data_IF_338792535720
#
_entry.id   IF_338792535720
#
_cell.length_a   1.000
_cell.length_b   1.000
_cell.length_c   1.000
_cell.angle_alpha   90.00
_cell.angle_beta   90.00
_cell.angle_gamma   90.00
#
_symmetry.space_group_name_H-M   'P 1'
#
loop_
_entity.id
_entity.type
_entity.pdbx_description
1 polymer ?
#
# COMPACT_ATOMS: atom_id res chain seq x y z
N UNK A 1 -10.92 -5.03 2.68
CA UNK A 1 -10.39 -5.00 1.45
C UNK A 1 -9.20 -4.73 0.64
N UNK A 2 -9.34 -3.26 0.49
CA UNK A 2 -8.17 -2.64 -0.07
C UNK A 2 -6.90 -2.35 0.24
N UNK A 3 -7.07 -2.43 1.80
CA UNK A 3 -5.76 -2.19 2.86
C UNK A 3 -4.81 -3.67 2.45
N UNK A 4 -5.76 -5.02 2.58
CA UNK A 4 -5.47 -6.13 1.85
C UNK A 4 -4.44 -6.19 0.02
N UNK A 5 -4.99 -5.73 -0.53
CA UNK A 5 -5.18 -5.16 -2.08
C UNK A 5 -3.58 -4.45 -1.50
N UNK A 6 -3.65 -3.42 -1.22
CA UNK A 6 -2.42 -2.88 -0.80
C UNK A 6 -1.49 -3.63 -0.29
N UNK A 7 -1.24 -4.24 0.38
CA UNK A 7 -0.52 -4.96 1.10
C UNK A 7 0.13 -6.15 -0.10
N UNK A 8 -0.62 -6.84 -0.50
CA UNK A 8 -0.58 -7.70 -1.71
C UNK A 8 0.26 -7.53 -2.87
N UNK A 9 -0.19 -5.87 -3.38
CA UNK A 9 0.73 -4.76 -4.31
C UNK A 9 2.19 -4.85 -3.67
N UNK A 10 2.15 -4.61 -2.71
CA UNK A 10 3.42 -3.69 -2.21
C UNK A 10 4.45 -5.52 -1.89
N UNK A 11 3.99 -5.95 -1.46
CA UNK A 11 4.45 -7.47 -1.25
C UNK A 11 4.82 -8.25 -2.88
N UNK A 12 4.05 -8.07 -3.46
CA UNK A 12 3.89 -8.78 -5.02
C UNK A 12 5.54 -7.94 -5.66
N UNK A 13 5.37 -6.48 -5.94
CA UNK A 13 6.50 -5.66 -6.13
C UNK A 13 7.95 -5.60 -5.27
N UNK A 14 7.72 -6.17 -4.09
CA UNK A 14 8.77 -6.32 -3.28
C UNK A 14 9.33 -7.46 -4.17
N UNK A 15 8.90 -8.25 -4.08
CA UNK A 15 8.89 -9.85 -4.41
C UNK A 15 10.02 -9.90 -5.99
N UNK A 16 8.93 -9.13 -7.22
CA UNK A 16 9.33 -8.97 -8.46
C UNK A 16 10.91 -8.28 -8.18
N UNK A 17 11.35 -7.25 -7.55
CA UNK A 17 11.86 -6.29 -7.20
C UNK A 17 13.42 -7.24 -6.74
N UNK A 18 13.00 -8.29 -6.11
CA UNK A 18 13.92 -9.00 -5.11
C UNK A 18 14.17 -10.10 -6.21
N UNK A 19 13.44 -10.95 -7.12
CA UNK A 19 13.91 -11.32 -8.29
C UNK A 19 14.65 -10.89 -9.11
N UNK A 20 14.49 -9.35 -9.24
CA UNK A 20 15.35 -8.73 -10.23
C UNK A 20 16.71 -8.25 -9.77
N UNK A 21 16.63 -7.63 -8.77
CA UNK A 21 18.14 -8.08 -8.15
C UNK A 21 18.80 -9.00 -7.96
N UNK A 22 18.39 -9.64 -7.29
CA UNK A 22 19.39 -11.77 -7.39
C UNK A 22 19.46 -12.01 -8.58
N UNK A 23 18.64 -11.34 -9.55
CA UNK A 23 19.20 -12.24 -11.32
C UNK A 23 18.31 -13.54 -11.06
N UNK A 24 17.07 -13.15 -10.93
CA UNK A 24 16.32 -14.91 -10.60
C UNK A 24 15.82 -15.10 -11.59
N UNK A 25 16.87 -15.36 -13.24
CA UNK A 25 16.19 -15.35 -14.05
C UNK A 25 17.76 -16.29 -14.71
N UNK A 26 18.94 -16.27 -13.97
CA UNK A 26 20.45 -17.09 -14.26
C UNK A 26 20.25 -18.38 -13.93
N UNK A 27 20.93 -18.90 -14.81
CA UNK A 27 21.12 -20.40 -14.84
C UNK A 27 22.76 -20.48 -14.23
N UNK A 28 23.33 -21.08 -13.12
CA UNK A 28 24.36 -21.33 -12.99
C UNK A 28 25.38 -21.91 -13.76
N UNK A 29 26.27 -22.31 -14.54
CA UNK A 29 27.24 -22.54 -15.75
C UNK A 29 28.63 -22.92 -14.86
N UNK A 30 29.47 -23.58 -15.54
CA UNK A 30 31.09 -23.73 -15.44
C UNK A 30 31.41 -23.60 -16.67
N UNK A 31 32.55 -22.50 -16.45
CA UNK A 31 33.51 -22.41 -17.65
C UNK A 31 34.76 -23.19 -18.11
N UNK A 32 35.30 -23.14 -19.17
CA UNK A 32 36.31 -24.11 -19.00
C UNK A 32 37.04 -24.53 -17.84
N UNK A 33 37.48 -22.92 -17.29
CA UNK A 33 38.27 -22.85 -16.44
C UNK A 33 37.84 -23.57 -14.76
N UNK A 34 36.20 -24.24 -14.76
CA UNK A 34 36.01 -24.55 -13.84
C UNK A 34 34.94 -23.73 -13.29
N UNK A 35 35.47 -22.30 -13.42
CA UNK A 35 34.56 -20.97 -12.38
C UNK A 35 33.31 -21.10 -12.45
N UNK A 36 32.57 -21.02 -11.70
CA UNK A 36 31.11 -20.61 -11.82
C UNK A 36 30.58 -19.55 -12.31
N UNK A 37 29.80 -19.59 -13.42
CA UNK A 37 29.06 -18.14 -14.07
C UNK A 37 27.92 -18.54 -13.90
N UNK A 38 26.82 -17.19 -13.76
CA UNK A 38 25.57 -17.25 -14.05
C UNK A 38 25.41 -16.57 -15.68
N UNK A 39 24.26 -17.23 -16.18
CA UNK A 39 23.57 -16.24 -17.58
C UNK A 39 21.94 -16.98 -17.83
N UNK A 40 21.31 -15.66 -18.12
CA UNK A 40 20.35 -15.99 -18.33
C UNK A 40 20.18 -14.74 -19.76
N UNK A 41 19.25 -15.49 -20.33
CA UNK A 41 18.85 -14.25 -21.46
C UNK A 41 16.70 -14.62 -21.52
N UNK A 42 16.57 -13.26 -21.61
CA UNK A 42 15.16 -13.03 -21.48
C UNK A 42 14.48 -12.07 -23.09
N UNK A 43 14.03 -13.19 -23.75
CA UNK A 43 13.00 -11.91 -24.87
C UNK A 43 12.20 -11.34 -24.04
N UNK A 44 12.35 -9.61 -24.02
CA UNK A 44 11.86 -8.61 -23.65
C UNK A 44 10.69 -8.49 -24.29
N UNK A 45 9.45 -9.17 -25.41
CA UNK A 45 8.32 -8.14 -25.70
C UNK A 45 8.16 -6.16 -25.06
N UNK A 46 9.13 -5.71 -25.68
CA UNK A 46 8.74 -4.86 -24.95
C UNK A 46 7.75 -3.64 -25.71
N UNK A 47 6.41 -3.68 -25.22
CA UNK A 47 5.45 -2.51 -26.09
C UNK A 47 5.55 -1.24 -25.98
N UNK A 48 6.82 -0.44 -25.97
CA UNK A 48 6.92 0.21 -26.52
C UNK A 48 6.99 0.47 -27.85
N UNK A 49 5.60 1.01 -28.36
CA UNK A 49 5.22 1.89 -29.54
C UNK A 49 6.47 2.77 -29.93
N UNK A 50 7.62 2.18 -30.72
CA UNK A 50 8.27 3.48 -31.28
C UNK A 50 7.87 2.78 -32.89
N UNK A 51 6.79 4.21 -33.34
CA UNK A 51 6.18 3.90 -34.75
C UNK A 51 7.16 3.33 -35.94
N UNK A 52 8.81 3.64 -35.92
CA UNK A 52 9.60 3.29 -36.83
C UNK A 52 10.24 2.27 -36.91
N UNK A 53 10.24 1.32 -36.07
CA UNK A 53 11.06 0.12 -36.75
C UNK A 53 10.37 -1.22 -36.37
N UNK A 54 10.30 -1.78 -37.74
CA UNK A 54 9.53 -3.06 -37.45
C UNK A 54 10.09 -4.31 -36.43
N UNK A 55 9.17 -4.95 -35.66
CA UNK A 55 9.97 -6.54 -35.05
C UNK A 55 11.35 -6.51 -34.60
N UNK A 56 12.21 -5.53 -33.97
CA UNK A 56 13.29 -5.66 -33.35
C UNK A 56 13.03 -6.26 -32.12
N UNK A 57 12.90 -7.60 -31.72
CA UNK A 57 12.90 -8.10 -30.31
C UNK A 57 14.14 -8.10 -29.62
N UNK A 58 14.26 -7.48 -28.94
CA UNK A 58 15.38 -6.80 -27.95
C UNK A 58 15.65 -7.80 -26.95
N UNK A 59 16.69 -8.47 -26.95
CA UNK A 59 17.03 -9.56 -26.57
C UNK A 59 17.75 -9.13 -25.08
N UNK A 60 17.63 -9.12 -24.34
CA UNK A 60 18.26 -9.11 -22.91
C UNK A 60 19.18 -9.98 -22.51
N UNK A 61 20.37 -10.06 -22.66
CA UNK A 61 21.48 -11.24 -21.78
C UNK A 61 22.05 -10.33 -20.11
N UNK A 62 21.55 -11.71 -19.71
CA UNK A 62 22.23 -11.08 -18.17
C UNK A 62 23.27 -12.31 -18.23
N UNK A 63 24.91 -11.89 -17.62
CA UNK A 63 25.80 -12.53 -17.33
C UNK A 63 26.09 -12.13 -15.76
N UNK A 64 26.98 -12.92 -15.38
CA UNK A 64 27.49 -12.66 -13.79
C UNK A 64 28.28 -13.69 -13.20
N UNK A 65 28.73 -13.40 -11.93
CA UNK A 65 29.90 -13.97 -11.53
C UNK A 65 29.50 -14.17 -10.25
N UNK A 66 29.83 -15.50 -9.26
CA UNK A 66 29.50 -15.62 -8.23
C UNK A 66 30.46 -15.60 -7.08
N UNK A 67 30.44 -14.53 -5.88
CA UNK A 67 31.10 -14.20 -5.06
C UNK A 67 31.09 -14.76 -3.91
N UNK A 68 32.76 -15.13 -3.59
CA UNK A 68 32.47 -15.80 -2.01
C UNK A 68 32.49 -14.89 -0.76
N UNK A 69 32.02 -13.89 -1.21
CA UNK A 69 31.84 -12.59 0.31
C UNK A 69 30.90 -11.81 -0.28
N UNK A 70 29.28 -11.53 0.28
CA UNK A 70 28.38 -10.36 -0.01
C UNK A 70 29.21 -9.25 0.17
N UNK A 71 28.53 -8.55 -1.17
CA UNK A 71 28.75 -6.79 -1.63
C UNK A 71 27.21 -6.68 -2.05
N UNK A 72 27.31 -5.35 -2.52
CA UNK A 72 25.98 -4.66 -2.68
C UNK A 72 26.41 -3.19 -3.10
N UNK A 73 26.28 -3.38 -4.70
CA UNK A 73 26.39 -2.14 -5.31
C UNK A 73 25.40 -1.93 -7.09
N UNK A 74 25.30 -1.08 -7.26
CA UNK A 74 23.99 -0.91 -8.51
C UNK A 74 24.96 -0.02 -9.44
N UNK A 75 25.54 0.02 -10.23
CA UNK A 75 26.18 0.55 -11.38
C UNK A 75 24.95 1.01 -12.59
N UNK A 76 24.61 2.11 -13.14
CA UNK A 76 23.83 2.17 -13.93
C UNK A 76 23.98 3.21 -15.13
N UNK A 77 23.28 3.28 -16.42
CA UNK A 77 23.48 4.55 -17.42
C UNK A 77 22.44 5.75 -16.71
N UNK A 78 23.00 6.80 -17.05
CA UNK A 78 22.29 8.39 -16.31
C UNK A 78 20.70 8.29 -17.08
N UNK A 79 19.96 8.42 -16.03
CA UNK A 79 18.18 8.54 -16.43
C UNK A 79 17.99 9.89 -15.52
N UNK A 80 16.85 10.54 -15.87
CA UNK A 80 15.98 11.54 -15.49
C UNK A 80 15.40 11.36 -13.99
N UNK A 81 15.82 9.92 -13.31
CA UNK A 81 14.80 9.34 -12.35
C UNK A 81 15.96 9.37 -11.29
N UNK A 82 17.41 10.01 -11.52
CA UNK A 82 18.65 9.87 -10.51
C UNK A 82 18.92 10.69 -10.23
N UNK A 83 18.55 12.26 -10.56
CA UNK A 83 19.55 13.38 -10.05
C UNK A 83 19.01 13.58 -8.66
N UNK A 84 17.54 13.13 -8.57
CA UNK A 84 16.52 13.57 -7.04
C UNK A 84 17.53 12.96 -5.81
N UNK A 85 17.40 11.23 -6.60
CA UNK A 85 18.73 10.63 -5.84
C UNK A 85 19.68 11.12 -5.61
N UNK A 86 20.42 11.38 -5.69
CA UNK A 86 21.77 12.59 -5.78
C UNK A 86 21.50 13.18 -4.84
N UNK A 87 20.87 14.13 -4.90
CA UNK A 87 20.02 15.28 -4.25
C UNK A 87 20.26 14.52 -2.71
N UNK A 88 18.89 13.48 -2.74
CA UNK A 88 19.03 12.93 -1.50
C UNK A 88 20.58 12.35 -0.58
N UNK A 89 21.25 11.67 -1.14
CA UNK A 89 22.62 11.57 -0.83
C UNK A 89 22.28 9.94 -0.88
N UNK A 90 21.21 9.51 -1.59
CA UNK A 90 21.15 7.71 -1.63
C UNK A 90 21.95 7.09 -2.86
N UNK A 91 22.47 8.13 -4.11
CA UNK A 91 23.37 7.44 -4.95
C UNK A 91 24.09 8.75 -5.07
N UNK A 92 25.61 8.48 -6.15
CA UNK A 92 26.90 9.10 -6.03
C UNK A 92 27.04 9.33 -7.36
N UNK A 93 27.23 10.67 -8.00
CA UNK A 93 27.58 10.83 -9.64
C UNK A 93 29.06 9.97 -10.13
N UNK A 94 29.41 9.88 -10.73
CA UNK A 94 30.73 9.24 -10.98
C UNK A 94 31.43 9.73 -12.30
N UNK A 95 32.50 10.85 -12.00
CA UNK A 95 33.26 11.56 -12.75
C UNK A 95 33.95 10.80 -14.07
N UNK A 96 33.77 11.04 -15.07
CA UNK A 96 35.03 10.26 -15.60
C UNK A 96 34.94 8.63 -16.10
N UNK A 97 33.68 8.06 -16.27
CA UNK A 97 33.01 6.68 -17.22
C UNK A 97 32.06 7.60 -18.02
N UNK A 98 32.00 7.58 -19.49
CA UNK A 98 31.52 7.84 -20.54
C UNK A 98 29.58 6.66 -20.23
N UNK A 99 28.93 7.85 -20.23
CA UNK A 99 27.77 6.52 -19.77
C UNK A 99 27.38 5.78 -18.88
N UNK A 100 27.73 5.69 -17.83
CA UNK A 100 27.87 5.21 -16.51
C UNK A 100 27.64 6.42 -15.80
N UNK A 101 26.38 6.41 -15.37
CA UNK A 101 25.50 8.04 -14.39
C UNK A 101 25.88 7.97 -13.18
N UNK A 102 25.65 6.48 -12.04
CA UNK A 102 24.92 6.74 -10.84
C UNK A 102 25.61 5.27 -10.28
N UNK A 103 26.01 5.51 -9.13
CA UNK A 103 26.49 4.91 -8.27
C UNK A 103 25.77 4.63 -6.94
N UNK A 104 24.32 3.69 -7.18
CA UNK A 104 24.03 3.63 -5.65
C UNK A 104 24.39 2.92 -4.41
N UNK A 105 24.83 3.60 -3.25
CA UNK A 105 25.57 3.53 -2.27
C UNK A 105 25.26 2.18 -1.71
N UNK A 106 26.25 1.26 -1.35
CA UNK A 106 26.22 0.06 -1.13
C UNK A 106 25.88 0.27 0.57
N UNK A 107 26.21 -1.18 1.32
CA UNK A 107 26.51 -0.70 2.80
C UNK A 107 26.99 0.43 3.55
N UNK A 108 27.89 0.55 2.35
CA UNK A 108 29.43 1.53 3.16
C UNK A 108 29.39 2.38 1.40
N UNK A 109 29.40 3.51 1.80
CA UNK A 109 29.47 4.37 0.82
C UNK A 109 31.40 4.61 0.42
N UNK A 110 32.08 3.94 1.15
CA UNK A 110 33.48 4.35 1.45
C UNK A 110 33.54 3.38 0.55
N UNK A 111 33.38 2.52 0.77
CA UNK A 111 33.71 0.68 0.20
C UNK A 111 33.54 1.09 -1.14
N UNK A 112 32.34 1.64 -1.60
CA UNK A 112 31.95 1.76 -2.95
C UNK A 112 33.02 3.12 -4.02
N UNK A 113 33.54 4.22 -2.79
CA UNK A 113 34.27 5.13 -3.60
C UNK A 113 35.95 4.05 -3.78
N UNK A 114 36.70 3.95 -2.32
CA UNK A 114 37.37 2.51 -2.62
C UNK A 114 37.19 1.64 -3.85
N UNK A 115 36.28 0.91 -4.47
CA UNK A 115 35.97 0.73 -5.34
C UNK A 115 35.94 1.58 -6.71
N UNK A 116 35.49 2.31 -7.08
CA UNK A 116 35.36 3.33 -8.04
C UNK A 116 37.17 4.20 -8.37
N UNK A 117 37.42 4.78 -7.40
CA UNK A 117 38.83 4.68 -7.45
C UNK A 117 39.78 4.16 -7.72
N UNK A 118 39.33 2.77 -7.88
CA UNK A 118 40.79 1.88 -8.31
C UNK A 118 40.65 1.64 -9.71
N UNK A 119 41.99 2.01 -10.78
CA UNK A 119 41.71 2.48 -11.90
C UNK A 119 41.54 0.73 -12.99
N UNK A 120 41.96 -0.11 -11.97
CA UNK A 120 41.87 -1.39 -13.05
C UNK A 120 40.27 -1.61 -13.05
N UNK A 121 39.89 -0.97 -12.00
CA UNK A 121 37.63 -0.94 -12.22
C UNK A 121 36.93 0.11 -12.81
N UNK A 122 37.63 0.87 -12.38
CA UNK A 122 37.68 1.97 -13.37
C UNK A 122 37.47 1.54 -15.17
N UNK A 123 38.36 1.47 -15.57
CA UNK A 123 38.49 0.89 -16.90
C UNK A 123 37.48 -0.99 -16.98
N UNK A 124 37.48 -1.64 -16.38
CA UNK A 124 36.62 -2.42 -16.11
C UNK A 124 35.02 -2.10 -16.98
N UNK A 125 34.64 -1.37 -16.02
CA UNK A 125 33.63 -0.65 -15.62
C UNK A 125 32.95 0.10 -16.98
N UNK A 126 33.71 0.90 -17.72
CA UNK A 126 34.02 1.93 -18.23
C UNK A 126 33.66 0.69 -20.13
N UNK A 127 34.83 -0.16 -19.75
CA UNK A 127 34.65 -1.07 -21.35
C UNK A 127 33.40 -2.47 -21.37
N UNK A 128 32.50 -2.25 -20.25
CA UNK A 128 31.26 -2.85 -19.87
C UNK A 128 30.06 -2.11 -20.18
N UNK A 129 30.11 -0.67 -20.16
CA UNK A 129 29.61 -0.09 -20.61
C UNK A 129 29.57 0.57 -22.00
N UNK A 130 30.81 0.71 -22.46
CA UNK A 130 31.55 1.72 -23.75
C UNK A 130 30.98 0.36 -24.75
N UNK A 131 32.01 -0.24 -24.92
CA UNK A 131 31.96 -1.33 -25.49
C UNK A 131 31.11 -2.61 -25.72
N UNK A 132 30.66 -3.07 -24.63
CA UNK A 132 29.26 -4.08 -24.82
C UNK A 132 28.04 -3.52 -24.59
N UNK A 133 28.20 -2.33 -24.49
CA UNK A 133 26.62 -1.35 -24.03
C UNK A 133 25.51 -1.98 -22.94
N UNK A 134 26.26 -2.16 -21.97
CA UNK A 134 25.78 -2.65 -21.00
C UNK A 134 24.67 -1.49 -20.01
N UNK A 135 23.36 -1.99 -19.75
CA UNK A 135 22.08 -1.33 -19.04
C UNK A 135 22.39 -0.83 -17.99
N UNK A 136 23.02 -1.84 -16.89
CA UNK A 136 23.94 -1.80 -15.35
C UNK A 136 24.21 -2.86 -15.56
N UNK A 137 25.14 -2.67 -14.16
CA UNK A 137 25.73 -3.48 -13.13
C UNK A 137 25.12 -4.03 -12.11
N UNK A 138 24.86 -5.01 -11.10
CA UNK A 138 24.10 -5.04 -10.21
C UNK A 138 25.00 -6.44 -9.51
N UNK A 139 25.53 -6.03 -8.39
CA UNK A 139 26.66 -6.60 -7.50
C UNK A 139 25.13 -6.77 -6.11
N UNK A 140 24.77 -7.99 -5.87
CA UNK A 140 23.91 -8.12 -4.94
C UNK A 140 24.31 -9.18 -3.96
N UNK A 141 24.40 -9.49 -2.88
CA UNK A 141 25.01 -10.34 -2.05
C UNK A 141 26.14 -11.33 -2.54
N UNK A 142 25.88 -12.60 -2.68
CA UNK A 142 27.08 -13.50 -3.46
C UNK A 142 27.32 -13.39 -4.75
N UNK A 143 26.83 -12.24 -5.48
CA UNK A 143 26.77 -12.50 -6.96
C UNK A 143 26.50 -10.80 -7.42
N UNK A 144 27.90 -11.11 -8.63
CA UNK A 144 27.58 -9.74 -9.43
C UNK A 144 27.21 -9.99 -10.76
N UNK A 145 26.68 -9.08 -11.45
CA UNK A 145 25.85 -9.23 -12.85
C UNK A 145 25.70 -8.38 -13.37
N UNK A 146 25.75 -8.43 -15.01
CA UNK A 146 25.54 -7.49 -16.06
C UNK A 146 24.41 -8.07 -16.53
N UNK A 147 23.61 -6.57 -17.09
CA UNK A 147 22.56 -6.58 -18.19
C UNK A 147 23.05 -6.20 -19.51
N UNK A 148 22.88 -6.69 -20.46
CA UNK A 148 23.35 -5.89 -21.65
C UNK A 148 22.25 -5.84 -22.40
N UNK A 149 21.60 -5.01 -23.36
CA UNK A 149 20.54 -4.15 -23.66
C UNK A 149 21.13 -4.31 -25.64
N UNK A 150 20.06 -5.13 -26.61
CA UNK A 150 20.47 -5.32 -27.86
C UNK A 150 21.51 -6.43 -28.65
N UNK A 151 22.09 -7.11 -27.54
CA UNK A 151 22.85 -8.07 -27.94
C UNK A 151 22.24 -9.28 -28.81
N UNK A 152 22.06 -9.43 -30.14
CA UNK A 152 21.70 -10.68 -30.61
C UNK A 152 22.37 -11.73 -29.65
N UNK A 153 22.18 -13.39 -29.95
CA UNK A 153 22.32 -14.06 -29.64
C UNK A 153 23.64 -14.69 -30.67
N UNK A 154 23.67 -13.93 -32.02
CA UNK A 154 24.44 -14.30 -32.95
C UNK A 154 25.50 -13.43 -32.60
N UNK A 155 25.63 -12.62 -31.79
CA UNK A 155 26.82 -11.51 -31.38
C UNK A 155 27.77 -11.96 -30.22
N UNK A 156 27.08 -13.38 -29.00
CA UNK A 156 27.69 -13.60 -28.49
C UNK A 156 27.98 -14.39 -28.64
N UNK A 157 28.91 -14.85 -28.38
CA UNK A 157 29.98 -15.85 -28.54
C UNK A 157 31.06 -16.09 -27.27
N UNK A 158 31.45 -16.74 -27.00
CA UNK A 158 32.66 -17.49 -26.28
C UNK A 158 33.72 -16.51 -25.45
N UNK A 159 33.79 -15.76 -26.67
CA UNK A 159 35.33 -14.83 -26.66
C UNK A 159 34.36 -13.46 -25.58
N UNK A 160 33.51 -12.84 -25.93
CA UNK A 160 32.35 -11.88 -25.92
C UNK A 160 32.47 -12.30 -24.10
N UNK A 161 31.93 -13.63 -24.21
CA UNK A 161 31.64 -14.15 -22.47
C UNK A 161 32.94 -14.40 -21.72
N UNK A 162 33.78 -14.86 -22.13
CA UNK A 162 34.85 -14.56 -21.30
C UNK A 162 35.90 -13.20 -20.83
N UNK A 163 35.53 -12.43 -22.00
CA UNK A 163 35.78 -10.82 -21.78
C UNK A 163 35.46 -10.62 -20.94
N UNK A 164 34.14 -10.37 -20.59
CA UNK A 164 32.82 -9.65 -20.19
C UNK A 164 32.90 -10.19 -18.07
N UNK A 165 33.09 -11.61 -18.14
CA UNK A 165 33.67 -12.68 -17.15
C UNK A 165 35.32 -12.01 -16.34
N UNK A 166 36.06 -11.70 -17.59
CA UNK A 166 37.40 -11.03 -16.84
C UNK A 166 37.18 -9.81 -15.98
N UNK A 167 36.60 -9.52 -16.90
CA UNK A 167 36.03 -7.53 -16.27
C UNK A 167 35.57 -7.48 -14.78
N UNK A 168 34.28 -8.64 -15.12
CA UNK A 168 33.34 -8.56 -13.67
C UNK A 168 34.33 -8.86 -12.75
N UNK A 169 35.31 -9.76 -12.77
CA UNK A 169 36.44 -10.86 -11.77
C UNK A 169 37.10 -9.30 -11.54
N UNK A 170 37.60 -8.76 -12.43
CA UNK A 170 38.36 -7.21 -11.35
C UNK A 170 37.77 -6.50 -10.26
N UNK A 171 36.02 -6.40 -10.75
CA UNK A 171 35.41 -5.44 -10.18
C UNK A 171 34.76 -6.46 -8.56
N UNK A 172 34.69 -7.85 -8.85
CA UNK A 172 34.33 -8.86 -7.92
C UNK A 172 35.79 -8.72 -6.84
N UNK A 173 36.91 -9.02 -7.16
CA UNK A 173 38.61 -9.00 -6.61
C UNK A 173 38.14 -7.69 -5.47
N UNK A 174 38.21 -6.38 -5.98
CA UNK A 174 38.63 -5.28 -5.26
C UNK A 174 37.23 -4.93 -4.28
N UNK A 175 35.74 -5.58 -5.09
CA UNK A 175 34.97 -5.58 -3.82
C UNK A 175 34.80 -6.54 -2.82
N UNK A 176 35.75 -7.77 -2.84
CA UNK A 176 36.03 -8.67 -2.15
C UNK A 176 37.29 -7.92 -0.74
N UNK A 177 38.36 -7.66 -1.69
CA UNK A 177 39.79 -6.43 -0.97
C UNK A 177 38.98 -5.77 0.30
N UNK A 178 37.83 -5.07 -0.19
CA UNK A 178 37.20 -3.80 0.22
C UNK A 178 36.40 -4.64 1.51
N UNK A 179 35.76 -5.75 1.46
CA UNK A 179 34.93 -6.21 1.99
C UNK A 179 35.51 -6.86 3.48
N UNK A 180 36.71 -7.49 2.92
CA UNK A 180 37.87 -8.29 4.04
C UNK A 180 38.18 -6.63 5.23
N UNK A 181 38.68 -5.79 4.55
CA UNK A 181 38.98 -4.06 5.23
C UNK A 181 38.38 -4.31 5.80
N UNK A 182 37.08 -4.53 5.72
CA UNK A 182 35.79 -3.53 6.43
C UNK A 182 35.87 -4.64 7.92
N UNK A 183 36.03 -6.20 7.41
CA UNK A 183 36.09 -6.71 8.81
C UNK A 183 36.74 -6.59 9.88
N UNK A 184 37.99 -6.00 9.31
CA UNK A 184 38.83 -5.50 10.55
C UNK A 184 38.63 -4.04 10.96
N UNK A 185 37.68 -3.70 10.49
CA UNK A 185 37.00 -2.17 11.13
C UNK A 185 35.52 -2.03 11.22
N UNK A 186 35.64 -1.02 12.44
CA UNK A 186 33.93 -0.98 13.20
C UNK A 186 33.26 -0.17 12.53
N UNK A 187 33.46 0.19 10.78
CA UNK A 187 33.05 1.00 10.00
C UNK A 187 31.50 0.43 10.19
N UNK A 188 31.16 0.96 11.20
CA UNK A 188 29.19 0.89 11.12
C UNK A 188 28.19 2.61 10.24
N UNK A 189 27.75 2.22 9.34
CA UNK A 189 27.38 3.18 8.05
C UNK A 189 25.59 3.61 9.21
N UNK A 190 25.69 5.02 9.33
CA UNK A 190 24.69 5.63 10.01
C UNK A 190 23.88 5.96 9.35
N UNK A 191 23.65 5.97 7.97
CA UNK A 191 22.82 6.16 7.32
C UNK A 191 21.06 5.44 7.01
N UNK A 192 22.16 4.72 7.18
CA UNK A 192 20.83 3.04 7.06
C UNK A 192 20.25 3.48 8.62
N UNK A 193 20.58 3.97 10.00
CA UNK A 193 20.19 4.11 11.25
C UNK A 193 19.09 4.94 11.03
N UNK A 194 19.01 6.21 10.02
CA UNK A 194 18.29 7.14 10.09
C UNK A 194 16.68 7.31 9.05
N UNK A 195 16.99 6.00 7.78
CA UNK A 195 16.15 5.65 7.17
C UNK A 195 15.10 4.99 8.00
N UNK A 196 15.07 4.02 9.12
CA UNK A 196 13.83 3.48 9.57
C UNK A 196 13.01 4.59 10.32
N UNK A 197 13.43 5.55 10.72
CA UNK A 197 12.55 7.01 11.64
C UNK A 197 11.85 7.21 9.97
N UNK A 198 12.21 7.98 9.36
CA UNK A 198 11.74 8.48 8.18
C UNK A 198 10.56 7.21 6.92
N UNK A 199 11.01 6.23 7.33
CA UNK A 199 10.05 4.67 7.41
C UNK A 199 8.97 4.97 8.32
N UNK A 200 9.05 4.83 9.36
CA UNK A 200 8.23 4.81 10.50
C UNK A 200 7.27 6.48 10.55
N UNK A 201 7.89 7.42 9.92
CA UNK A 201 7.27 8.66 9.94
C UNK A 201 5.58 8.87 8.97
N UNK A 202 6.62 7.79 7.33
CA UNK A 202 5.37 7.67 6.96
C UNK A 202 4.39 6.64 6.67
N UNK A 203 4.73 5.44 7.50
CA UNK A 203 3.72 4.57 7.67
C UNK A 203 2.50 4.72 8.73
N UNK A 204 3.22 6.28 9.38
CA UNK A 204 1.98 6.76 10.92
C UNK A 204 1.32 7.82 9.98
N UNK A 205 1.52 8.79 9.06
CA UNK A 205 1.19 9.21 8.43
C UNK A 205 0.04 8.21 7.64
N UNK A 206 0.20 7.23 6.52
CA UNK A 206 -0.32 6.11 5.66
C UNK A 206 -1.71 6.06 6.49
N UNK A 207 -0.94 5.16 7.97
CA UNK A 207 -1.94 4.53 9.28
C UNK A 207 -2.97 5.35 10.21
N UNK A 208 -2.70 6.87 9.82
CA UNK A 208 -3.44 8.08 10.13
C UNK A 208 -4.38 8.26 9.42
N UNK A 209 -3.74 8.47 7.81
CA UNK A 209 -4.78 8.83 6.59
C UNK A 209 -5.91 7.94 6.17
N UNK A 210 -6.13 6.88 6.53
CA UNK A 210 -6.73 5.24 6.54
C UNK A 210 -7.75 5.73 7.57
N UNK A 211 -7.26 5.67 8.51
CA UNK A 211 -7.91 5.49 9.80
C UNK A 211 -8.99 7.04 9.47
N UNK A 212 -8.61 8.09 9.02
CA UNK A 212 -9.48 9.12 9.09
C UNK A 212 -10.35 8.97 7.65
N UNK A 213 -9.50 8.49 6.73
CA UNK A 213 -10.70 7.93 5.58
C UNK A 213 -11.97 7.27 5.67
N UNK A 214 -11.40 6.02 6.87
CA UNK A 214 -12.53 5.42 7.15
C UNK A 214 -13.18 5.72 8.77
N UNK A 215 -13.09 6.64 9.05
CA UNK A 215 -14.47 8.04 10.37
C UNK A 215 -14.82 8.61 9.25
N UNK A 216 -14.70 9.33 7.63
CA UNK A 216 -15.36 9.64 7.20
C UNK A 216 -16.43 8.93 6.56
N UNK A 217 -16.22 7.45 6.22
CA UNK A 217 -17.07 6.51 5.78
C UNK A 217 -17.90 5.97 6.15
N UNK A 218 -17.60 5.90 7.99
CA UNK A 218 -18.27 5.29 8.69
C UNK A 218 -19.40 6.14 9.55
N UNK A 219 -19.31 7.33 9.35
CA UNK A 219 -20.41 8.18 9.75
C UNK A 219 -22.22 7.52 9.36
N UNK A 220 -22.01 6.74 8.86
CA UNK A 220 -23.58 6.04 8.70
C UNK A 220 -23.42 4.66 9.13
N UNK A 221 -22.65 4.22 9.92
CA UNK A 221 -22.80 3.03 10.66
C UNK A 221 -22.81 2.96 12.50
N UNK A 222 -23.94 2.97 12.48
CA UNK A 222 -24.16 3.15 14.25
C UNK A 222 -23.66 2.05 15.04
N UNK A 223 -22.12 1.83 14.65
CA UNK A 223 -21.55 0.40 15.79
C UNK A 223 -19.78 0.31 16.03
N UNK A 224 -19.59 2.32 15.74
CA UNK A 224 -18.43 2.42 16.96
C UNK A 224 -19.01 3.69 17.92
N UNK A 225 -19.29 2.96 19.19
CA UNK A 225 -19.00 4.22 20.47
C UNK A 225 -18.06 4.77 20.95
N UNK A 226 -16.95 4.67 19.85
CA UNK A 226 -15.96 5.31 20.37
C UNK A 226 -16.08 6.97 19.85
N UNK A 227 -15.85 7.69 21.20
CA UNK A 227 -16.17 9.10 20.94
C UNK A 227 -14.80 9.50 19.68
N UNK A 228 -15.08 10.07 18.84
CA UNK A 228 -14.26 11.01 17.79
C UNK A 228 -12.97 11.03 17.94
N UNK A 229 -12.41 11.86 19.18
CA UNK A 229 -11.48 11.73 19.40
C UNK A 229 -10.89 10.23 20.17
N UNK A 230 -11.10 9.53 20.69
CA UNK A 230 -11.19 8.43 21.65
C UNK A 230 -10.36 7.23 20.05
N UNK A 231 -11.34 7.35 18.67
CA UNK A 231 -11.13 6.62 17.50
C UNK A 231 -9.33 7.38 17.46
N UNK A 232 -9.61 8.49 17.10
CA UNK A 232 -8.13 9.32 16.79
C UNK A 232 -6.89 8.53 17.64
N UNK A 233 -7.02 9.00 19.21
CA UNK A 233 -6.00 8.38 20.02
C UNK A 233 -5.67 7.07 19.80
N UNK A 234 -6.37 6.24 20.12
CA UNK A 234 -6.60 4.28 19.28
C UNK A 234 -6.15 4.23 18.03
N UNK A 235 -6.34 5.64 17.30
CA UNK A 235 -5.68 5.06 15.81
C UNK A 235 -4.22 5.58 15.98
N UNK A 236 -3.97 6.83 16.68
CA UNK A 236 -2.89 7.23 16.27
C UNK A 236 -1.45 5.95 17.47
N UNK A 237 -1.92 5.79 18.50
CA UNK A 237 -1.06 4.74 19.10
C UNK A 237 -0.70 3.47 18.50
N UNK A 238 -1.69 2.91 17.78
CA UNK A 238 -2.08 1.48 16.96
C UNK A 238 -0.97 2.21 15.62
N UNK A 239 -1.11 2.87 15.00
CA UNK A 239 0.15 3.76 14.05
C UNK A 239 1.22 3.52 14.20
N UNK A 240 1.84 4.36 15.72
CA UNK A 240 3.03 4.51 16.30
C UNK A 240 3.28 2.76 16.64
N UNK A 241 2.72 1.77 17.19
CA UNK A 241 2.73 0.22 17.15
C UNK A 241 3.31 -0.39 16.32
N UNK A 242 2.22 -0.08 15.83
CA UNK A 242 2.93 -1.08 13.91
C UNK A 242 4.34 -0.23 13.34
N UNK A 243 4.06 1.08 13.39
CA UNK A 243 5.30 1.82 12.72
C UNK A 243 6.80 1.15 13.39
N UNK A 244 6.64 1.34 14.62
CA UNK A 244 7.94 0.63 15.55
C UNK A 244 8.01 -1.25 15.09
N UNK A 245 7.03 -1.86 15.40
CA UNK A 245 7.01 -3.45 15.16
C UNK A 245 7.43 -3.04 13.47
N UNK A 246 7.04 -2.23 12.24
CA UNK A 246 7.41 -2.44 11.04
C UNK A 246 8.84 -2.02 10.51
N UNK A 247 9.36 -1.14 11.80
CA UNK A 247 10.58 -0.84 11.79
C UNK A 247 11.96 -1.60 12.21
N UNK A 248 11.11 -2.11 13.27
CA UNK A 248 12.00 -3.56 13.67
C UNK A 248 12.14 -5.08 12.78
N UNK A 249 10.71 -5.20 11.86
CA UNK A 249 11.04 -5.64 10.97
C UNK A 249 11.64 -5.45 9.80
N UNK A 250 11.85 -4.15 9.70
CA UNK A 250 12.49 -3.81 8.60
C UNK A 250 14.36 -3.73 9.04
N UNK A 251 14.57 -3.30 10.16
CA UNK A 251 15.81 -3.31 10.79
C UNK A 251 16.40 -5.35 10.44
N UNK A 252 15.41 -5.98 11.06
CA UNK A 252 16.01 -7.44 11.15
C UNK A 252 16.08 -7.86 9.64
N UNK A 253 15.23 -7.28 8.91
CA UNK A 253 15.17 -8.21 7.44
C UNK A 253 15.87 -7.57 6.27
N UNK A 254 15.67 -6.27 6.43
CA UNK A 254 16.53 -5.27 5.74
C UNK A 254 17.98 -4.92 6.48
N UNK A 255 18.57 -6.36 6.65
CA UNK A 255 20.15 -6.26 6.81
C UNK A 255 20.87 -5.70 5.64
N UNK A 256 20.36 -5.46 4.53
CA UNK A 256 20.68 -5.74 3.08
C UNK A 256 20.19 -4.27 2.19
N UNK A 257 21.13 -3.01 2.23
CA UNK A 257 20.81 -1.32 2.15
C UNK A 257 20.14 -1.28 1.00
N UNK A 258 20.72 -2.08 -0.06
CA UNK A 258 20.00 -1.51 -1.78
C UNK A 258 18.28 -2.01 -1.24
N UNK A 259 17.38 -2.34 -0.44
CA UNK A 259 16.29 -2.36 -0.24
C UNK A 259 15.43 -1.24 0.70
N UNK A 260 16.35 -0.84 1.39
CA UNK A 260 16.12 0.65 2.36
C UNK A 260 16.01 1.90 0.87
N UNK A 261 16.45 1.91 -0.10
CA UNK A 261 16.68 2.54 -1.36
C UNK A 261 15.20 2.56 -2.30
N UNK A 262 15.34 1.48 -2.39
CA UNK A 262 14.21 1.20 -3.22
C UNK A 262 12.81 0.88 -2.44
N UNK A 263 12.65 0.66 -1.11
CA UNK A 263 11.36 1.02 0.31
C UNK A 263 11.23 2.33 -0.13
N UNK A 264 12.44 3.49 0.21
CA UNK A 264 12.07 4.67 0.49
C UNK A 264 11.16 5.08 -0.71
N UNK A 265 11.30 4.82 -2.39
CA UNK A 265 10.73 5.46 -2.97
C UNK A 265 8.95 5.13 -2.86
N UNK A 266 8.91 3.79 -2.58
CA UNK A 266 7.66 3.14 -2.66
C UNK A 266 6.56 4.09 -1.27
N UNK A 267 7.63 4.56 -0.46
CA UNK A 267 7.00 4.52 1.09
C UNK A 267 6.89 6.30 0.90
N UNK A 268 7.89 6.75 0.31
CA UNK A 268 7.56 8.41 -0.45
C UNK A 268 5.86 8.23 -1.02
N UNK A 269 5.77 7.47 -1.97
CA UNK A 269 4.68 7.42 -2.57
C UNK A 269 3.57 7.25 -1.56
N UNK A 270 3.96 5.93 -0.43
CA UNK A 270 2.60 6.05 0.21
C UNK A 270 2.31 7.00 1.63
N UNK A 271 3.16 7.67 1.73
CA UNK A 271 3.37 8.52 2.63
C UNK A 271 2.24 9.80 2.00
N UNK A 272 2.88 9.89 0.98
CA UNK A 272 1.91 11.28 -0.01
C UNK A 272 0.48 11.12 -0.06
N UNK A 273 0.37 9.51 -0.38
CA UNK A 273 -1.34 9.22 -0.45
C UNK A 273 -1.72 9.60 0.98
N UNK A 274 -1.23 9.00 2.49
CA UNK A 274 -1.38 9.43 3.46
C UNK A 274 -1.72 10.62 3.79
N UNK A 275 -0.77 11.69 3.49
CA UNK A 275 -0.88 13.60 3.13
C UNK A 275 -2.43 13.53 2.69
N UNK A 276 -2.16 13.26 1.59
CA UNK A 276 -3.36 13.80 0.71
C UNK A 276 -5.15 13.42 1.31
N UNK A 277 -4.62 11.85 2.19
CA UNK A 277 -6.58 11.42 3.05
C UNK A 277 -6.54 12.87 3.89
N UNK A 278 -5.48 12.69 5.15
CA UNK A 278 -5.13 13.69 5.80
C UNK A 278 -5.75 14.68 5.43
N UNK A 279 -5.26 15.49 4.53
CA UNK A 279 -5.39 16.77 4.16
C UNK A 279 -7.02 16.85 3.89
N UNK A 280 -7.60 15.54 3.15
CA UNK A 280 -8.97 15.76 2.68
C UNK A 280 -9.89 15.52 3.93
N UNK A 281 -9.63 14.96 4.81
CA UNK A 281 -10.12 14.41 6.34
C UNK A 281 -10.20 15.75 6.90
N UNK A 282 -8.95 16.44 7.28
CA UNK A 282 -8.64 17.51 7.54
C UNK A 282 -9.86 19.12 7.40
N UNK A 283 -9.99 19.20 5.71
CA UNK A 283 -10.81 19.91 5.08
C UNK A 283 -12.36 19.89 5.78
N UNK A 284 -12.69 18.43 5.40
CA UNK A 284 -13.51 18.02 6.12
C UNK A 284 -14.11 18.64 7.18
N UNK A 285 -13.45 17.86 8.08
CA UNK A 285 -13.45 18.21 9.81
C UNK A 285 -13.47 19.56 9.74
N UNK A 286 -12.65 20.55 9.33
CA UNK A 286 -12.51 22.04 9.51
C UNK A 286 -13.69 23.43 8.74
N UNK A 287 -14.01 22.29 7.24
CA UNK A 287 -15.97 22.48 6.84
C UNK A 287 -16.62 22.42 7.71
N UNK A 288 -16.90 21.58 8.65
CA UNK A 288 -17.69 21.19 9.76
C UNK A 288 -17.81 21.64 11.06
N UNK A 289 -16.60 22.10 11.74
CA UNK A 289 -16.32 22.32 13.19
C UNK A 289 -15.83 23.77 13.55
N UNK A 290 -15.12 24.40 12.66
CA UNK A 290 -15.03 25.69 12.08
C UNK A 290 -16.39 27.08 12.46
N UNK A 291 -16.31 27.77 12.65
CA UNK A 291 -17.91 28.62 13.38
C UNK A 291 -18.30 28.79 11.97
N UNK A 292 -19.55 28.45 11.59
CA UNK A 292 -20.52 28.62 10.08
C UNK A 292 -21.70 29.51 10.55
N UNK A 293 -22.10 29.72 8.77
CA UNK A 293 -23.51 30.51 9.05
C UNK A 293 -24.64 29.54 9.35
N UNK A 294 -26.08 30.45 10.07
CA UNK A 294 -26.52 29.13 10.51
C UNK A 294 -27.38 28.24 9.32
N UNK A 295 -28.30 27.29 9.25
CA UNK A 295 -28.23 26.54 8.80
C UNK A 295 -29.24 26.97 7.58
N UNK A 296 -29.89 26.38 6.61
CA UNK A 296 -30.75 27.01 5.37
C UNK A 296 -31.70 25.30 5.42
N UNK A 297 -32.58 26.41 5.39
CA UNK A 297 -33.47 25.14 5.88
C UNK A 297 -34.46 24.52 4.41
N UNK A 298 -33.91 23.17 3.78
CA UNK A 298 -34.61 22.99 2.71
C UNK A 298 -36.02 22.12 2.76
N UNK A 299 -36.73 22.32 2.22
CA UNK A 299 -38.10 21.63 1.86
C UNK A 299 -38.13 20.47 1.43
N UNK A 300 -38.66 19.26 1.38
CA UNK A 300 -38.91 17.42 0.45
C UNK A 300 -39.80 17.73 1.13
N UNK A 301 -40.00 15.89 0.83
CA UNK A 301 -41.39 15.07 1.11
C UNK A 301 -41.13 13.65 1.66
N UNK A 302 -41.63 13.38 2.29
CA UNK A 302 -41.43 11.75 2.63
C UNK A 302 -41.87 10.78 1.37
N UNK A 303 -40.76 9.86 1.11
CA UNK A 303 -40.98 9.12 -0.42
C UNK A 303 -41.61 8.15 0.51
N UNK A 304 -40.68 7.55 1.09
CA UNK A 304 -41.04 6.27 2.12
C UNK A 304 -40.44 6.04 3.53
N UNK A 305 -41.30 5.20 3.77
CA UNK A 305 -41.77 4.81 5.30
C UNK A 305 -41.31 3.80 5.46
N UNK A 306 -39.92 3.51 6.27
CA UNK A 306 -39.31 1.82 6.53
C UNK A 306 -38.79 1.80 8.00
N UNK A 307 -39.59 0.44 8.68
CA UNK A 307 -38.92 -0.19 9.74
C UNK A 307 -38.24 -1.45 9.10
N UNK A 308 -37.43 -1.51 10.41
CA UNK A 308 -36.84 -2.70 10.20
C UNK A 308 -36.68 -3.07 12.07
N UNK A 309 -37.36 -4.26 12.07
CA UNK A 309 -37.57 -4.97 13.16
C UNK A 309 -36.75 -6.04 13.45
N UNK A 310 -35.79 -6.18 14.07
CA UNK A 310 -34.69 -7.44 14.52
C UNK A 310 -34.82 -7.81 15.89
N UNK A 311 -35.11 -8.94 15.95
CA UNK A 311 -35.37 -10.10 16.92
C UNK A 311 -34.15 -10.92 17.33
N UNK A 312 -34.18 -11.48 18.66
CA UNK A 312 -33.13 -11.63 18.88
C UNK A 312 -33.65 -12.69 19.92
N UNK A 313 -33.69 -14.32 19.58
CA UNK A 313 -33.70 -15.34 20.65
C UNK A 313 -31.89 -15.99 21.53
N UNK A 314 -32.05 -16.51 22.65
CA UNK A 314 -31.44 -16.79 23.41
C UNK A 314 -31.40 -18.05 22.52
N UNK A 315 -29.74 -18.43 22.29
CA UNK A 315 -29.66 -19.67 22.09
C UNK A 315 -29.31 -20.88 23.22
N UNK A 316 -30.48 -21.62 23.84
CA UNK A 316 -30.43 -22.60 24.59
C UNK A 316 -28.82 -23.67 24.58
N UNK A 317 -28.04 -23.32 25.24
CA UNK A 317 -26.94 -24.45 25.18
C UNK A 317 -27.51 -25.42 26.08
N UNK A 318 -28.07 -26.22 25.33
CA UNK A 318 -28.73 -27.44 26.19
C UNK A 318 -27.90 -28.34 25.75
N UNK A 319 -26.83 -29.50 26.50
CA UNK A 319 -26.05 -30.49 26.08
C UNK A 319 -26.76 -31.47 25.70
N UNK A 320 -25.52 -32.48 25.00
CA UNK A 320 -25.91 -33.24 24.49
C UNK A 320 -27.30 -34.76 25.13
N UNK A 321 -28.47 -34.48 24.73
CA UNK A 321 -29.76 -35.25 24.28
C UNK A 321 -29.54 -35.63 22.90
N UNK A 322 -29.34 -36.81 23.00
CA UNK A 322 -29.30 -38.06 22.10
C UNK A 322 -30.89 -38.41 21.67
N UNK A 323 -31.93 -37.65 20.49
CA UNK A 323 -32.75 -38.30 20.19
C UNK A 323 -33.77 -37.31 20.22
N UNK A 324 -33.44 -35.97 19.23
CA UNK A 324 -34.42 -35.69 18.48
C UNK A 324 -34.14 -34.81 17.23
N UNK A 325 -34.09 -35.20 16.14
CA UNK A 325 -33.69 -34.97 14.81
C UNK A 325 -34.89 -33.48 14.20
N UNK A 326 -34.40 -32.39 15.19
CA UNK A 326 -34.59 -30.76 14.93
C UNK A 326 -33.89 -29.88 14.47
N UNK A 327 -34.03 -29.64 12.90
CA UNK A 327 -32.71 -28.38 12.36
C UNK A 327 -33.71 -26.94 12.97
N UNK A 328 -33.45 -26.53 14.13
CA UNK A 328 -33.15 -25.17 14.14
C UNK A 328 -32.72 -24.26 14.47
N UNK A 329 -31.29 -24.10 13.98
CA UNK A 329 -30.36 -23.10 14.86
C UNK A 329 -31.01 -21.83 14.07
N UNK A 330 -32.31 -21.19 15.31
CA UNK A 330 -32.58 -19.58 14.89
C UNK A 330 -31.82 -18.40 14.59
N UNK A 331 -31.83 -18.34 13.66
CA UNK A 331 -30.94 -16.97 13.08
C UNK A 331 -32.01 -15.94 13.08
N UNK A 332 -31.66 -14.55 13.26
CA UNK A 332 -32.45 -13.61 14.13
C UNK A 332 -33.73 -13.36 12.96
N UNK A 333 -34.57 -13.23 13.48
CA UNK A 333 -35.66 -13.23 12.75
C UNK A 333 -35.75 -11.47 11.89
N UNK A 334 -35.76 -11.41 11.36
CA UNK A 334 -35.14 -9.77 10.36
C UNK A 334 -36.46 -9.37 9.76
N UNK A 335 -37.32 -8.55 9.92
CA UNK A 335 -38.45 -8.01 9.12
C UNK A 335 -38.18 -6.43 8.71
N UNK A 336 -38.21 -6.47 7.74
CA UNK A 336 -38.55 -5.23 7.11
C UNK A 336 -39.62 -4.82 6.17
N UNK A 337 -40.20 -4.01 7.15
CA UNK A 337 -41.74 -3.70 6.27
C UNK A 337 -41.57 -2.12 5.91
N UNK A 338 -42.65 -1.25 4.72
CA UNK A 338 -42.85 -0.50 4.31
C UNK A 338 -44.58 0.00 4.46
N UNK A 339 -44.66 1.74 4.71
CA UNK A 339 -45.63 1.94 4.69
C UNK A 339 -46.91 1.62 5.53
N UNK A 340 -48.20 0.90 5.72
CA UNK A 340 -48.88 0.89 6.27
C UNK A 340 -48.83 -0.87 7.24
N UNK A 341 -47.85 -1.47 6.52
CA UNK A 341 -47.28 -2.51 7.65
C UNK A 341 -46.41 -2.75 8.88
N UNK A 342 -46.30 -1.08 8.42
CA UNK A 342 -45.01 -0.73 9.63
C UNK A 342 -45.76 -0.13 10.68
N UNK A 343 -47.17 0.22 10.98
CA UNK A 343 -48.39 0.90 11.86
C UNK A 343 -47.86 0.32 13.33
N UNK A 344 -48.36 1.16 14.20
CA UNK A 344 -48.02 0.47 15.58
C UNK A 344 -48.50 -0.85 16.04
N UNK A 345 -49.60 -1.09 15.48
CA UNK A 345 -50.61 -1.63 15.85
C UNK A 345 -50.44 -3.10 15.36
N UNK A 346 -49.25 -3.62 13.77
CA UNK A 346 -48.91 -4.72 13.00
C UNK A 346 -47.68 -4.80 13.67
N UNK A 347 -46.73 -3.77 14.16
CA UNK A 347 -45.51 -3.80 14.89
C UNK A 347 -45.89 -4.66 15.97
N UNK A 348 -46.50 -4.31 17.18
CA UNK A 348 -46.80 -4.96 18.58
C UNK A 348 -47.31 -6.31 17.98
N UNK A 349 -48.48 -6.62 17.10
CA UNK A 349 -48.89 -7.81 16.67
C UNK A 349 -48.00 -9.23 16.44
N UNK A 350 -46.74 -8.68 15.30
CA UNK A 350 -45.44 -9.33 15.05
C UNK A 350 -44.68 -9.52 16.47
N UNK A 351 -44.57 -8.57 17.38
CA UNK A 351 -43.71 -8.79 18.73
C UNK A 351 -44.57 -9.76 19.55
N UNK A 352 -45.55 -9.72 19.78
CA UNK A 352 -46.42 -10.67 20.10
C UNK A 352 -46.16 -11.89 19.91
N UNK A 353 -46.70 -12.26 18.57
CA UNK A 353 -46.35 -13.37 17.85
C UNK A 353 -45.24 -14.05 17.91
N UNK A 354 -44.11 -13.43 17.56
CA UNK A 354 -42.38 -13.95 17.83
C UNK A 354 -41.99 -14.05 19.02
N UNK A 355 -42.87 -13.37 19.77
CA UNK A 355 -42.68 -13.96 21.88
C UNK A 355 -43.13 -15.06 22.23
N UNK A 356 -44.63 -15.20 21.78
CA UNK A 356 -45.33 -16.94 21.49
C UNK A 356 -44.65 -17.91 20.74
N UNK A 357 -43.84 -17.64 19.72
CA UNK A 357 -42.90 -18.78 19.35
C UNK A 357 -41.29 -18.50 19.82
N UNK A 358 -41.14 -17.73 21.19
CA UNK A 358 -39.68 -18.25 22.13
C UNK A 358 -38.52 -17.69 20.81
N UNK A 359 -39.07 -17.12 19.69
CA UNK A 359 -38.06 -16.32 19.10
C UNK A 359 -37.61 -14.76 19.21
N UNK A 360 -38.35 -14.32 20.17
CA UNK A 360 -37.88 -13.03 20.19
C UNK A 360 -37.87 -11.83 21.88
N UNK A 361 -37.07 -13.25 22.32
CA UNK A 361 -37.34 -13.19 23.93
C UNK A 361 -36.04 -12.20 24.68
N UNK A 362 -35.13 -12.31 23.93
CA UNK A 362 -33.96 -11.06 25.25
C UNK A 362 -33.81 -10.09 24.65
N UNK A 363 -34.56 -9.71 23.31
CA UNK A 363 -33.95 -8.28 22.83
C UNK A 363 -34.11 -8.23 21.30
N UNK A 364 -35.35 -6.52 21.29
CA UNK A 364 -35.64 -6.48 20.16
C UNK A 364 -35.19 -4.90 19.74
N UNK A 365 -34.37 -4.68 19.16
CA UNK A 365 -33.68 -3.65 18.09
C UNK A 365 -35.23 -3.05 17.09
N UNK A 366 -35.53 -1.87 17.21
CA UNK A 366 -35.84 -1.07 16.04
C UNK A 366 -35.13 0.11 15.44
N UNK A 367 -35.39 -0.32 14.46
CA UNK A 367 -34.55 0.81 13.23
C UNK A 367 -35.69 1.57 12.39
N UNK A 368 -35.87 2.59 12.23
CA UNK A 368 -36.78 3.61 11.86
C UNK A 368 -36.39 4.43 10.75
N UNK A 369 -37.12 4.33 9.57
CA UNK A 369 -36.03 5.30 8.49
C UNK A 369 -37.17 5.91 7.53
N UNK A 370 -36.16 7.07 6.93
CA UNK A 370 -37.51 7.74 6.46
C UNK A 370 -36.97 8.33 5.36
N UNK A 371 -37.06 7.80 4.01
CA UNK A 371 -36.44 8.25 2.69
C UNK A 371 -37.11 9.05 2.09
N UNK A 372 -36.15 10.49 1.66
CA UNK A 372 -37.22 11.61 0.84
C UNK A 372 -37.22 11.32 -0.42
N UNK A 373 -37.96 12.19 -0.94
CA UNK A 373 -38.15 12.45 -2.12
C UNK A 373 -36.79 12.98 -2.84
N UNK A 374 -36.09 13.01 -4.10
CA UNK A 374 -35.38 13.87 -4.44
C UNK A 374 -35.14 15.33 -4.34
N UNK A 375 -34.51 15.43 -3.72
CA UNK A 375 -33.88 17.27 -3.35
C UNK A 375 -32.89 17.51 -4.25
N UNK A 376 -33.49 18.52 -5.06
CA UNK A 376 -33.24 19.34 -5.79
C UNK A 376 -31.42 19.41 -5.67
N UNK A 377 -31.22 20.22 -4.77
CA UNK A 377 -29.89 20.35 -4.20
C UNK A 377 -28.61 20.09 -3.64
N UNK A 378 -29.33 18.77 -4.21
CA UNK A 378 -28.44 17.48 -3.46
C UNK A 378 -28.54 16.45 -4.47
N UNK A 379 -29.22 16.38 -5.38
CA UNK A 379 -29.22 15.28 -6.50
C UNK A 379 -29.12 13.61 -6.36
N UNK A 380 -30.01 13.86 -4.93
CA UNK A 380 -30.21 12.12 -4.20
C UNK A 380 -31.25 12.57 -2.99
N UNK A 381 -32.11 11.63 -3.15
CA UNK A 381 -32.53 11.26 -1.49
C UNK A 381 -31.50 11.29 -0.48
N UNK A 382 -32.70 11.56 0.97
CA UNK A 382 -31.83 11.04 1.74
C UNK A 382 -32.14 10.34 2.70
N UNK A 383 -31.42 8.99 3.38
CA UNK A 383 -32.25 8.21 4.73
C UNK A 383 -32.03 8.98 5.87
N UNK A 384 -32.68 9.49 6.31
CA UNK A 384 -33.08 9.85 7.60
C UNK A 384 -33.28 8.34 8.91
N UNK A 385 -33.03 8.83 9.96
CA UNK A 385 -33.08 7.85 11.03
C UNK A 385 -33.70 8.47 11.94
N UNK A 386 -34.84 8.24 12.60
CA UNK A 386 -36.18 8.54 13.16
C UNK A 386 -36.19 7.87 14.75
N UNK A 387 -36.54 8.32 15.67
CA UNK A 387 -37.50 7.77 16.94
C UNK A 387 -38.95 7.05 16.55
N UNK A 388 -38.92 6.01 17.00
CA UNK A 388 -40.40 5.44 17.41
C UNK A 388 -41.23 6.28 17.20
N UNK A 389 -41.47 7.33 18.05
CA UNK A 389 -42.33 8.24 17.86
C UNK A 389 -42.74 9.68 16.75
N UNK A 390 -41.41 9.76 16.43
CA UNK A 390 -41.76 10.59 15.18
C UNK A 390 -42.21 10.10 14.22
N UNK A 391 -41.30 8.65 13.87
CA UNK A 391 -41.92 7.82 12.67
C UNK A 391 -43.27 7.68 12.09
N UNK A 392 -43.93 7.40 13.68
CA UNK A 392 -45.28 7.19 13.70
C UNK A 392 -46.12 8.63 13.95
N UNK A 393 -45.78 9.49 13.77
CA UNK A 393 -46.54 10.89 13.71
C UNK A 393 -46.24 11.58 12.20
N UNK A 394 -45.20 10.51 11.36
CA UNK A 394 -45.19 11.19 9.91
C UNK A 394 -45.28 9.81 9.07
N UNK A 395 -46.03 10.06 8.12
CA UNK A 395 -46.74 9.23 6.74
C UNK A 395 -46.28 9.87 5.86
N UNK A 396 -45.70 8.97 4.26
CA UNK A 396 -45.32 9.28 3.10
C UNK A 396 -46.01 10.28 2.50
N UNK A 397 -45.45 11.47 1.73
CA UNK A 397 -46.23 12.41 1.70
C UNK A 397 -45.96 13.86 2.27
N UNK A 398 -45.74 13.72 3.93
CA UNK A 398 -45.42 14.90 4.49
C UNK A 398 -44.50 15.70 4.13
N UNK A 399 -44.74 16.77 4.38
CA UNK A 399 -43.34 18.06 4.26
C UNK A 399 -42.46 17.58 5.23
N UNK A 400 -41.24 17.70 4.60
CA UNK A 400 -40.07 18.08 5.65
C UNK A 400 -38.96 18.71 5.55
N UNK A 401 -38.61 19.39 6.68
CA UNK A 401 -37.42 20.28 6.70
C UNK A 401 -36.03 20.08 7.10
N UNK A 402 -34.75 19.99 5.90
CA UNK A 402 -33.80 19.51 6.25
C UNK A 402 -32.95 20.78 6.25
N UNK A 403 -32.27 20.52 7.52
CA UNK A 403 -31.16 21.57 7.92
C UNK A 403 -29.73 21.03 7.08
N UNK A 404 -29.79 22.38 5.81
CA UNK A 404 -28.50 22.11 5.59
C UNK A 404 -27.51 23.39 5.92
N UNK A 405 -25.97 22.87 6.18
CA UNK A 405 -25.46 23.74 6.48
C UNK A 405 -24.50 24.01 5.39
N UNK A 406 -23.66 25.19 5.56
CA UNK A 406 -22.74 25.47 4.50
C UNK A 406 -21.48 25.38 5.44
N UNK A 407 -20.96 24.92 5.36
CA UNK A 407 -19.83 24.59 6.24
C UNK A 407 -18.72 25.67 5.81
N UNK A 408 -17.58 26.23 6.56
CA UNK A 408 -16.55 27.55 6.76
C UNK A 408 -15.87 27.45 5.57
N UNK A 409 -15.44 26.48 4.29
CA UNK A 409 -15.21 26.71 2.72
C UNK A 409 -16.13 26.74 2.01
N UNK A 410 -17.26 26.37 2.70
CA UNK A 410 -18.56 26.85 1.85
C UNK A 410 -19.16 25.30 0.86
N UNK A 411 -18.36 24.26 1.50
CA UNK A 411 -19.37 22.68 1.65
C UNK A 411 -20.47 22.72 2.00
N UNK A 412 -21.10 22.09 1.43
CA UNK A 412 -22.52 22.15 2.04
C UNK A 412 -22.41 20.50 2.71
N UNK A 413 -23.09 20.43 4.25
CA UNK A 413 -23.24 19.66 4.83
C UNK A 413 -24.71 19.53 5.80
N UNK A 414 -25.05 18.21 6.04
CA UNK A 414 -26.05 18.05 6.83
C UNK A 414 -25.83 17.25 7.80
N UNK A 415 -25.96 17.94 9.21
CA UNK A 415 -25.82 17.08 10.70
C UNK A 415 -27.71 16.52 10.80
N UNK A 416 -27.01 14.98 10.77
CA UNK A 416 -27.74 14.13 11.29
C UNK A 416 -28.48 14.03 12.32
N UNK A 417 -27.73 14.62 13.18
CA UNK A 417 -28.00 14.50 14.84
C UNK A 417 -28.74 15.82 15.28
N UNK A 418 -28.84 16.54 15.16
CA UNK A 418 -29.83 17.77 14.82
C UNK A 418 -31.28 17.69 14.80
N UNK A 419 -31.19 16.53 13.23
CA UNK A 419 -32.50 16.10 12.87
C UNK A 419 -33.40 15.05 14.15
N UNK A 420 -32.98 15.04 14.86
CA UNK A 420 -33.70 14.23 16.35
C UNK A 420 -33.76 15.13 17.11
#
# INVERSE_FOLDING_TARGET
>A
MALLFYIAVFVSLMALRYRTATGGRLSEKRDTQGRAYYEGFSITDTLTKSPETPHNHRNVLNLGLKLDRPAFFRIRRTSALLDPLELLGLAKYIDGIPGAGLVFVGEHPDDLHELIDNPSVKEAIDEIFMDYHAEKIVCFGRKIWVRLRGMSLENYDETVRDALLDRLSKIARVAKENAEKREGTKREFHGALRLPWVMAAHLLLLGGGILAAFSLIIENTSYLFLQPHMFWMVSLCLAVLLSALWVAALYRFLRRTMWTTLALMDFILIGLTGIALLSVAGIHAANRHLPQPPAVHINSHVKHALCNIRCYATLQSEGPSPGSGGQFAGAPSDVNWSGEECRPENRRRFVIDMRKESRCIERIDYNFTLWTALIPELDRPLVLRVTQEEFDKITTGDPIRIPLYRGAFGLRWIDKDEWR
#
